data_IF_894942725084
#
_entry.id   IF_894942725084
#
_cell.length_a   1.000
_cell.length_b   1.000
_cell.length_c   1.000
_cell.angle_alpha   90.00
_cell.angle_beta   90.00
_cell.angle_gamma   90.00
#
_symmetry.space_group_name_H-M   'P 1'
#
loop_
_entity.id
_entity.type
_entity.pdbx_description
1 polymer ?
#
# COMPACT_ATOMS: atom_id res chain seq x y z
N UNK A 1 11.21 -18.47 5.42
CA UNK A 1 10.84 -17.98 7.13
C UNK A 1 11.28 -19.01 8.09
N UNK A 2 10.34 -20.25 8.20
CA UNK A 2 10.55 -21.31 9.04
C UNK A 2 11.69 -22.18 9.20
N UNK A 3 12.57 -22.25 7.68
CA UNK A 3 14.25 -22.61 7.92
C UNK A 3 14.72 -21.56 9.02
N UNK A 4 14.79 -20.43 8.71
CA UNK A 4 15.74 -19.71 9.62
C UNK A 4 14.96 -19.71 11.31
N UNK A 5 13.77 -19.66 11.26
CA UNK A 5 13.62 -19.62 12.84
C UNK A 5 13.90 -21.42 13.59
N UNK A 6 13.92 -22.40 12.60
CA UNK A 6 14.20 -23.73 13.43
C UNK A 6 16.01 -23.47 13.52
N UNK A 7 17.07 -22.93 13.13
CA UNK A 7 18.08 -22.75 12.55
C UNK A 7 18.21 -21.91 14.37
N UNK A 8 17.96 -20.57 14.40
CA UNK A 8 17.90 -19.76 15.45
C UNK A 8 17.79 -20.93 16.72
N UNK A 9 16.50 -21.11 16.83
CA UNK A 9 16.20 -21.68 17.81
C UNK A 9 17.20 -23.05 18.18
N UNK A 10 18.15 -24.05 17.11
CA UNK A 10 18.71 -24.96 17.55
C UNK A 10 20.13 -24.28 17.74
N UNK A 11 20.82 -23.17 17.26
CA UNK A 11 21.76 -22.56 17.61
C UNK A 11 21.77 -21.40 19.17
N UNK A 12 20.33 -21.29 19.66
CA UNK A 12 20.04 -20.79 20.77
C UNK A 12 20.29 -21.90 22.18
N UNK A 13 19.74 -23.07 21.62
CA UNK A 13 19.74 -24.21 22.83
C UNK A 13 21.24 -24.83 22.45
N UNK A 14 21.83 -25.15 21.23
CA UNK A 14 23.20 -25.44 21.68
C UNK A 14 24.41 -24.75 22.60
N UNK A 15 23.68 -23.58 22.12
CA UNK A 15 24.78 -22.08 23.00
C UNK A 15 24.23 -21.77 24.42
N UNK A 16 22.93 -21.86 24.53
CA UNK A 16 22.40 -21.90 26.23
C UNK A 16 21.72 -20.50 26.34
N UNK A 17 21.80 -19.63 24.99
CA UNK A 17 21.87 -18.82 24.92
C UNK A 17 19.89 -18.13 24.14
N UNK A 18 19.14 -19.86 24.41
CA UNK A 18 17.65 -19.87 24.11
C UNK A 18 16.69 -18.07 24.15
N UNK A 19 16.49 -17.89 25.18
CA UNK A 19 15.63 -16.64 25.75
C UNK A 19 15.81 -15.71 25.11
N UNK A 20 17.53 -14.80 24.65
CA UNK A 20 18.00 -14.17 24.00
C UNK A 20 17.60 -13.96 22.24
N UNK A 21 17.68 -15.34 21.93
CA UNK A 21 17.29 -15.65 20.72
C UNK A 21 15.72 -15.54 20.33
N UNK A 22 14.83 -16.18 21.29
CA UNK A 22 13.32 -15.80 21.29
C UNK A 22 13.41 -14.39 21.04
N UNK A 23 13.86 -13.55 21.86
CA UNK A 23 13.44 -12.01 21.79
C UNK A 23 13.63 -11.31 20.69
N UNK A 24 14.78 -11.73 20.13
CA UNK A 24 15.53 -11.26 18.76
C UNK A 24 14.10 -11.78 18.05
N UNK A 25 13.77 -12.76 17.43
CA UNK A 25 12.97 -13.31 17.19
C UNK A 25 11.70 -12.38 16.97
N UNK A 26 10.95 -12.40 18.30
CA UNK A 26 10.06 -11.56 18.70
C UNK A 26 9.82 -10.19 18.06
N UNK A 27 11.34 -9.14 18.22
CA UNK A 27 11.82 -7.95 17.50
C UNK A 27 11.77 -8.20 15.78
N UNK A 28 12.21 -9.02 15.79
CA UNK A 28 12.24 -9.38 14.22
C UNK A 28 10.63 -9.66 13.46
N UNK A 29 9.98 -10.46 14.03
CA UNK A 29 8.55 -10.49 13.63
C UNK A 29 7.25 -9.17 13.87
N UNK A 30 7.65 -8.64 14.99
CA UNK A 30 7.12 -7.03 15.32
C UNK A 30 7.49 -6.34 13.90
N UNK A 31 8.46 -5.89 13.57
CA UNK A 31 9.40 -5.38 12.45
C UNK A 31 8.84 -5.71 11.02
N UNK A 32 8.81 -7.08 10.85
CA UNK A 32 7.89 -7.81 9.43
C UNK A 32 6.69 -7.19 9.68
N UNK A 33 5.87 -7.28 10.89
CA UNK A 33 4.45 -7.09 10.88
C UNK A 33 4.01 -5.40 10.36
N UNK A 34 5.07 -4.74 11.34
CA UNK A 34 5.04 -2.88 10.72
C UNK A 34 5.36 -2.60 9.51
N UNK A 35 6.62 -3.70 8.35
CA UNK A 35 6.77 -3.36 7.46
C UNK A 35 5.71 -3.81 6.29
N UNK A 36 5.30 -4.97 6.77
CA UNK A 36 3.77 -4.90 6.29
C UNK A 36 2.70 -4.71 6.30
N UNK A 37 2.22 -3.95 7.47
CA UNK A 37 1.32 -2.75 7.63
C UNK A 37 1.53 -1.44 6.60
N UNK A 38 2.67 -1.06 7.10
CA UNK A 38 3.23 0.19 6.00
C UNK A 38 3.05 -0.06 5.10
N UNK A 39 3.62 -1.52 3.85
CA UNK A 39 3.75 -1.37 2.75
C UNK A 39 2.21 -1.69 2.40
N UNK A 40 1.24 -1.99 2.78
CA UNK A 40 -0.34 -2.17 2.79
C UNK A 40 -1.01 -0.50 2.74
N UNK A 41 -0.55 0.50 3.51
CA UNK A 41 -0.85 1.63 3.62
C UNK A 41 -0.05 1.96 2.42
N UNK A 42 1.63 2.02 1.96
CA UNK A 42 1.92 2.58 0.95
C UNK A 42 1.44 2.42 -0.58
N UNK A 43 0.55 1.27 -0.51
CA UNK A 43 -0.09 0.74 -2.16
C UNK A 43 -1.49 1.24 -2.01
N UNK A 44 -2.24 1.94 -1.02
CA UNK A 44 -3.80 2.42 -0.89
C UNK A 44 -3.41 3.88 -1.62
N UNK A 45 -2.05 4.46 -1.13
CA UNK A 45 -1.73 5.71 -1.84
C UNK A 45 -2.09 6.41 -3.68
N UNK A 46 -1.34 5.24 -4.32
CA UNK A 46 -1.58 5.11 -5.99
C UNK A 46 -2.89 4.80 -6.15
N UNK A 47 -3.77 4.21 -5.85
CA UNK A 47 -5.12 3.33 -5.53
C UNK A 47 -5.93 4.78 -5.48
N UNK A 48 -5.94 5.61 -4.48
CA UNK A 48 -6.70 6.76 -4.06
C UNK A 48 -6.56 7.72 -5.09
N UNK A 49 -4.99 7.71 -5.99
CA UNK A 49 -5.00 8.79 -7.11
C UNK A 49 -5.21 8.32 -7.99
N UNK A 50 -5.60 7.35 -8.74
CA UNK A 50 -6.15 6.90 -9.70
C UNK A 50 -8.14 6.76 -9.65
N UNK A 51 -8.47 7.15 -8.30
CA UNK A 51 -9.63 6.74 -8.43
C UNK A 51 -10.01 7.98 -8.18
N UNK A 52 -9.50 9.34 -7.97
CA UNK A 52 -9.59 10.69 -7.87
C UNK A 52 -9.86 11.26 -9.21
N UNK A 53 -8.24 10.41 -10.07
CA UNK A 53 -8.58 10.80 -11.39
C UNK A 53 -9.76 10.53 -12.30
N UNK A 54 -9.99 9.50 -11.84
CA UNK A 54 -11.43 8.76 -12.35
C UNK A 54 -13.15 9.86 -12.49
N UNK A 55 -13.27 10.54 -10.80
CA UNK A 55 -13.90 10.93 -10.41
C UNK A 55 -13.41 12.10 -11.53
N UNK A 56 -12.89 13.00 -11.37
CA UNK A 56 -12.21 14.68 -12.37
C UNK A 56 -12.86 14.64 -13.38
N UNK A 57 -11.86 13.22 -14.27
CA UNK A 57 -12.25 13.28 -15.15
C UNK A 57 -14.06 13.10 -15.77
N UNK A 58 -14.55 12.17 -15.27
CA UNK A 58 -15.76 12.36 -15.33
C UNK A 58 -16.54 13.70 -15.15
N UNK A 59 -16.53 14.59 -13.97
CA UNK A 59 -16.73 15.58 -13.76
C UNK A 59 -16.46 16.47 -15.07
N UNK A 60 -14.80 16.92 -15.62
CA UNK A 60 -15.13 17.07 -16.81
C UNK A 60 -15.23 16.85 -18.44
N UNK A 61 -15.59 15.57 -18.52
CA UNK A 61 -16.78 15.24 -19.55
C UNK A 61 -17.90 15.87 -19.43
N UNK A 62 -18.38 15.33 -17.96
CA UNK A 62 -19.95 16.29 -18.10
C UNK A 62 -20.50 17.82 -18.04
N UNK A 63 -19.25 18.52 -17.63
CA UNK A 63 -19.40 20.15 -18.08
C UNK A 63 -18.33 20.33 -19.32
N UNK A 64 -17.63 19.39 -20.06
CA UNK A 64 -16.98 19.80 -21.43
C UNK A 64 -17.92 20.42 -22.73
N UNK A 65 -18.90 18.85 -22.90
CA UNK A 65 -20.30 18.63 -23.37
C UNK A 65 -21.10 19.61 -23.27
N UNK A 66 -21.62 20.51 -22.31
CA UNK A 66 -22.61 21.66 -22.32
C UNK A 66 -22.06 23.04 -22.90
N UNK A 67 -20.96 22.78 -22.30
CA UNK A 67 -20.02 24.34 -22.97
C UNK A 67 -20.02 24.03 -24.60
N UNK A 68 -19.35 22.75 -24.90
CA UNK A 68 -19.28 22.69 -26.89
C UNK A 68 -20.62 22.37 -27.28
N UNK A 69 -21.46 22.32 -26.85
CA UNK A 69 -23.12 22.88 -27.05
C UNK A 69 -23.40 24.33 -27.58
N UNK A 70 -23.20 24.90 -26.10
CA UNK A 70 -23.15 25.89 -26.16
C UNK A 70 -22.53 27.35 -26.82
N UNK A 71 -20.87 26.46 -27.35
CA UNK A 71 -20.51 27.67 -28.38
C UNK A 71 -21.01 27.07 -30.05
N UNK A 72 -21.59 25.79 -29.98
CA UNK A 72 -21.86 25.56 -31.19
C UNK A 72 -23.59 26.42 -31.76
N UNK A 73 -24.53 26.43 -30.58
CA UNK A 73 -25.37 27.05 -30.38
C UNK A 73 -25.52 28.85 -30.71
N UNK A 74 -23.91 29.28 -30.30
CA UNK A 74 -23.91 30.90 -30.66
C UNK A 74 -23.37 31.13 -32.50
N UNK A 75 -22.68 30.01 -32.85
CA UNK A 75 -21.90 30.11 -34.00
C UNK A 75 -22.78 29.35 -35.16
N UNK A 76 -24.57 29.25 -35.23
CA UNK A 76 -25.44 28.95 -35.64
C UNK A 76 -25.96 29.66 -36.11
N UNK A 77 -26.47 30.82 -35.03
CA UNK A 77 -27.21 31.85 -34.68
C UNK A 77 -26.80 32.98 -35.66
#
# INVERSE_FOLDING_TARGET
MAKKLSSTILVGEESGRLDVMLDSIAETLESDAEQATKRMVTLLDPILIIFMALIVGCIMIGVMLPIYQSYSAIENA
#
